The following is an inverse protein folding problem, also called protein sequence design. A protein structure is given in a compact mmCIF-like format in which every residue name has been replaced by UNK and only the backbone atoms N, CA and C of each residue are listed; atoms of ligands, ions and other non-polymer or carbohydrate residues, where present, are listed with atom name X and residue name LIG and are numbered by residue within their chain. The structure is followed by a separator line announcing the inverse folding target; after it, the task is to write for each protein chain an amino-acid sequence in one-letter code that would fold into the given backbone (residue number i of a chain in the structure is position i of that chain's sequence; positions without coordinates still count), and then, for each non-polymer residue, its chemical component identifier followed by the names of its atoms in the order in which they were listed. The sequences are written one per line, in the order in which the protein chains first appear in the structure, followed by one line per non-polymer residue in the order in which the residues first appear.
data_IF_612569833467
#
_entry.id   IF_612569833467
#
_cell.length_a   1.000
_cell.length_b   1.000
_cell.length_c   1.000
_cell.angle_alpha   90.00
_cell.angle_beta   90.00
_cell.angle_gamma   90.00
#
_symmetry.space_group_name_H-M   'P 1'
#
loop_
_entity.id
_entity.type
_entity.pdbx_description
1 polymer ?
#
# COMPACT_ATOMS: atom_id res chain seq x y z
N UNK A 1 0.34 5.66 0.96
CA UNK A 1 -0.36 6.27 2.47
C UNK A 1 0.25 7.12 3.12
N UNK A 2 -0.50 8.63 3.21
CA UNK A 2 0.63 9.32 3.99
C UNK A 2 -0.20 8.86 5.29
N UNK A 3 0.36 8.77 6.93
CA UNK A 3 -0.77 8.67 7.90
C UNK A 3 0.50 8.19 9.00
N UNK A 4 -0.28 9.70 9.98
CA UNK A 4 0.47 9.58 11.40
C UNK A 4 -0.76 9.40 12.62
N UNK A 5 -0.45 8.23 13.70
CA UNK A 5 1.22 7.76 13.49
C UNK A 5 0.93 6.61 13.14
N UNK A 6 2.85 6.33 12.18
CA UNK A 6 3.06 5.46 11.76
C UNK A 6 2.97 3.93 12.15
N UNK A 7 3.71 4.22 13.40
CA UNK A 7 3.53 2.60 14.36
C UNK A 7 2.29 2.01 14.12
N UNK A 8 1.23 2.77 14.58
CA UNK A 8 0.20 2.23 15.41
C UNK A 8 -0.85 2.07 13.66
N UNK A 9 -0.68 2.46 12.69
CA UNK A 9 -1.16 2.14 11.53
C UNK A 9 -0.85 1.35 11.21
N UNK A 10 0.46 0.97 11.23
CA UNK A 10 1.36 -0.54 10.72
C UNK A 10 1.17 -2.04 11.72
N UNK A 11 0.56 -1.51 12.96
CA UNK A 11 -0.12 -2.58 13.94
C UNK A 11 -1.58 -2.82 12.99
N UNK A 12 -2.18 -1.63 13.18
CA UNK A 12 -3.84 -2.23 12.81
C UNK A 12 -4.09 -2.96 11.14
N UNK A 13 -3.04 -2.27 10.27
CA UNK A 13 -2.95 -3.23 9.12
C UNK A 13 -2.34 -4.71 9.17
N UNK A 14 -1.54 -4.95 10.03
CA UNK A 14 -0.87 -6.12 10.15
C UNK A 14 -1.92 -6.76 10.88
N UNK A 15 -3.08 -6.25 11.64
CA UNK A 15 -4.15 -6.78 12.59
C UNK A 15 -5.26 -7.53 11.64
N UNK A 16 -5.82 -6.29 10.56
CA UNK A 16 -6.54 -6.63 9.69
C UNK A 16 -5.90 -7.62 8.50
N UNK A 17 -4.95 -7.48 8.09
CA UNK A 17 -4.31 -8.21 6.87
C UNK A 17 -2.94 -8.51 7.04
N UNK A 18 -3.23 -9.61 8.05
CA UNK A 18 -1.46 -10.54 8.10
C UNK A 18 -0.82 -11.12 7.22
N UNK A 19 -1.66 -11.15 5.74
CA UNK A 19 -0.94 -11.73 4.71
C UNK A 19 -0.31 -10.55 3.76
N UNK A 20 -0.71 -9.34 4.00
CA UNK A 20 -1.01 -7.88 2.77
C UNK A 20 0.75 -7.39 3.49
N UNK A 21 1.51 -7.67 2.04
CA UNK A 21 2.54 -6.74 2.16
C UNK A 21 2.62 -5.11 2.06
N UNK A 22 2.85 -4.70 3.21
CA UNK A 22 3.51 -3.60 4.37
C UNK A 22 4.95 -2.88 4.14
N UNK A 23 5.09 -1.94 3.67
CA UNK A 23 6.04 -1.35 3.34
C UNK A 23 6.36 -0.11 4.38
N UNK A 24 6.58 0.19 5.15
CA UNK A 24 6.96 1.53 5.85
C UNK A 24 8.03 2.43 5.22
N UNK A 25 7.85 3.92 4.70
CA UNK A 25 8.30 4.73 4.30
C UNK A 25 8.54 6.02 4.85
N UNK A 26 9.79 6.81 4.27
CA UNK A 26 9.95 8.02 5.72
C UNK A 26 8.91 8.57 5.28
N UNK A 27 7.91 8.64 4.18
CA UNK A 27 6.81 9.65 4.38
C UNK A 27 5.51 9.23 4.62
N UNK A 28 5.87 7.79 5.04
CA UNK A 28 3.78 6.98 4.71
C UNK A 28 4.19 5.34 4.90
N UNK A 29 3.35 4.65 4.24
CA UNK A 29 2.97 3.36 4.36
C UNK A 29 2.77 3.05 2.88
N UNK A 30 3.51 2.28 2.13
CA UNK A 30 3.12 1.46 1.00
C UNK A 30 2.25 0.24 1.07
N UNK A 31 1.37 0.04 0.73
CA UNK A 31 0.54 -1.50 1.14
C UNK A 31 -0.13 -1.91 -0.57
N UNK A 32 0.18 -3.24 -0.90
CA UNK A 32 -0.21 -3.73 -2.02
C UNK A 32 -1.79 -4.48 -1.61
N UNK A 33 -2.88 -4.01 -1.98
CA UNK A 33 -4.17 -3.97 -1.95
C UNK A 33 -5.40 -3.77 -3.00
N UNK A 34 -6.52 -4.79 -3.69
CA UNK A 34 -7.46 -3.79 -4.85
C UNK A 34 -8.03 -2.90 -4.52
N UNK A 35 -8.04 -1.94 -5.25
CA UNK A 35 -8.85 -1.30 -5.18
C UNK A 35 -9.92 -0.62 -4.27
N UNK A 36 -11.00 -2.07 -4.32
CA UNK A 36 -12.34 -2.35 -4.02
C UNK A 36 -11.80 -1.84 -2.47
N UNK A 37 -11.13 -2.47 -1.57
CA UNK A 37 -10.28 -2.03 -0.16
C UNK A 37 -9.68 -1.36 0.15
N UNK A 38 -9.28 -0.21 -0.37
CA UNK A 38 -8.64 0.81 -0.25
C UNK A 38 -9.70 1.60 0.96
N UNK A 39 -11.09 2.14 0.55
CA UNK A 39 -12.13 2.07 1.48
C UNK A 39 -12.15 1.85 2.82
N UNK A 40 -11.86 0.35 2.97
CA UNK A 40 -12.36 -0.59 3.64
C UNK A 40 -11.23 0.00 4.57
N UNK A 41 -9.92 -0.60 4.20
CA UNK A 41 -8.60 0.32 5.24
C UNK A 41 -8.60 1.56 5.38
N UNK A 42 -8.90 2.33 4.44
CA UNK A 42 -9.00 3.83 5.55
C UNK A 42 -9.93 4.14 6.36
N UNK A 43 -11.21 3.64 6.30
CA UNK A 43 -12.12 3.53 7.80
C UNK A 43 -11.65 2.83 8.73
N UNK A 44 -10.90 1.88 8.61
CA UNK A 44 -10.21 0.76 9.89
C UNK A 44 -9.20 2.13 10.22
N UNK A 45 -8.81 2.20 9.58
CA UNK A 45 -7.20 3.47 9.90
C UNK A 45 -8.27 4.55 10.71
N UNK A 46 -9.07 4.92 10.18
CA UNK A 46 -9.70 6.20 10.92
C UNK A 46 -9.96 5.99 11.83
N UNK A 47 -11.12 4.46 12.22
CA UNK A 47 -11.83 4.10 13.45
C UNK A 47 -10.82 4.10 14.71
N UNK A 48 -9.50 4.15 14.00
CA UNK A 48 -8.50 3.79 15.24
C UNK A 48 -8.24 5.02 15.70
N UNK A 49 -8.87 6.20 15.36
CA UNK A 49 -7.29 7.50 15.40
C UNK A 49 -6.56 7.60 14.81
N UNK A 50 -6.30 7.03 13.62
CA UNK A 50 -4.81 7.68 13.06
C UNK A 50 -5.34 8.65 11.43
N UNK A 51 -4.82 9.72 11.77
CA UNK A 51 -4.66 10.55 10.84
C UNK A 51 -4.70 10.59 9.27
N UNK A 52 -5.45 9.94 8.32
CA UNK A 52 -4.94 9.98 6.72
C UNK A 52 -4.82 11.12 5.85
N UNK A 53 -3.60 11.73 5.49
CA UNK A 53 -3.68 12.61 5.09
C UNK A 53 -3.92 12.64 3.40
N UNK A 54 -2.89 11.39 2.94
CA UNK A 54 -3.30 11.14 1.74
C UNK A 54 -3.18 9.82 1.39
N UNK A 55 -3.77 9.10 -0.17
CA UNK A 55 -3.56 8.05 -0.54
C UNK A 55 -3.50 8.29 -2.08
N UNK A 56 -2.42 7.48 -2.13
CA UNK A 56 -2.29 7.79 -3.52
C UNK A 56 -2.28 5.97 -4.10
N UNK A 57 -2.62 5.75 -5.45
CA UNK A 57 -2.44 4.68 -5.66
C UNK A 57 -1.17 4.30 -6.39
N UNK A 58 -0.06 3.70 -6.87
CA UNK A 58 1.05 3.53 -6.65
C UNK A 58 0.87 2.60 -7.83
N UNK A 59 0.30 2.98 -9.16
CA UNK A 59 0.51 2.02 -10.22
C UNK A 59 1.65 1.77 -10.87
N UNK A 60 2.33 0.25 -10.42
CA UNK A 60 3.06 0.20 -11.78
C UNK A 60 3.59 0.64 -13.31
N UNK A 61 4.39 1.06 -13.59
CA UNK A 61 4.72 2.49 -14.36
C UNK A 61 4.42 1.06 -15.69
N UNK A 62 4.07 1.83 -16.65
CA UNK A 62 3.98 1.05 -18.27
C UNK A 62 5.33 -0.04 -18.24
N UNK A 63 6.32 0.67 -17.91
CA UNK A 63 7.29 -0.06 -17.94
C UNK A 63 7.15 -1.71 -17.39
N UNK A 64 7.08 -1.62 -15.82
CA UNK A 64 7.15 -2.95 -15.65
C UNK A 64 5.72 -3.69 -16.31
N UNK A 65 4.45 -3.08 -16.64
CA UNK A 65 3.60 -3.70 -17.46
C UNK A 65 3.99 -3.99 -18.48
N UNK A 66 4.84 -3.29 -19.43
CA UNK A 66 5.63 -3.85 -20.76
C UNK A 66 6.80 -5.31 -20.09
N UNK A 67 7.15 -5.19 -19.13
CA UNK A 67 8.44 -6.02 -18.60
C UNK A 67 7.68 -7.52 -18.46
N UNK A 68 6.70 -7.53 -17.52
CA UNK A 68 5.51 -8.43 -17.50
C UNK A 68 4.89 -9.18 -19.13
N UNK A 69 4.47 -8.05 -19.19
CA UNK A 69 3.50 -8.77 -21.01
C UNK A 69 5.07 -8.83 -22.07
N UNK A 70 6.28 -8.77 -21.98
CA UNK A 70 7.23 -9.42 -22.94
C UNK A 70 8.03 -10.61 -22.43
N UNK A 71 7.37 -10.99 -21.09
CA UNK A 71 7.87 -12.58 -20.43
C UNK A 71 9.64 -12.18 -20.40
N UNK A 72 10.42 -11.62 -19.64
CA UNK A 72 11.27 -11.29 -19.11
C UNK A 72 12.21 -11.98 -20.08
N UNK A 73 12.61 -10.78 -21.29
CA UNK A 73 13.62 -11.12 -21.85
C UNK A 73 15.00 -11.00 -21.34
N UNK A 74 15.60 -11.68 -20.42
CA UNK A 74 16.66 -11.84 -20.07
C UNK A 74 17.74 -11.72 -21.01
N UNK A 75 18.51 -10.64 -21.61
CA UNK A 75 19.80 -10.95 -23.02
C UNK A 75 20.47 -10.25 -21.80
N UNK A 76 21.57 -10.78 -21.27
CA UNK A 76 22.90 -10.96 -20.90
C UNK A 76 23.51 -9.79 -21.57
#
# INVERSE_FOLDING_TARGET
LTVEPMQQALAVIKHAYPHMNVTPTKQGIEVSLDYEEIPNLNAALVSEHIKVYGIQVLTKSLEERFLEMTGGNEIV
#
